data_IF_851300114923
#
_entry.id   IF_851300114923
#
_cell.length_a   1.000
_cell.length_b   1.000
_cell.length_c   1.000
_cell.angle_alpha   90.00
_cell.angle_beta   90.00
_cell.angle_gamma   90.00
#
_symmetry.space_group_name_H-M   'P 1'
#
loop_
_entity.id
_entity.type
_entity.pdbx_description
1 polymer ?
#
# COMPACT_ATOMS: atom_id res chain seq x y z
N UNK A 1 -4.20 -0.35 3.25
CA UNK A 1 -5.53 -0.73 4.41
C UNK A 1 -5.05 0.62 5.30
N UNK A 2 -6.29 0.62 5.96
CA UNK A 2 -6.40 1.81 7.04
C UNK A 2 -6.82 1.73 8.46
N UNK A 3 -6.31 1.91 9.77
CA UNK A 3 -7.11 2.00 10.83
C UNK A 3 -7.12 3.06 11.46
N UNK A 4 -8.80 3.07 11.67
CA UNK A 4 -9.43 4.50 11.64
C UNK A 4 -10.22 4.52 13.47
N UNK A 5 -9.68 5.81 14.06
CA UNK A 5 -10.59 5.40 15.31
C UNK A 5 -11.67 6.40 14.80
N UNK A 6 -12.59 5.35 15.52
CA UNK A 6 -13.82 5.87 15.28
C UNK A 6 -14.85 6.95 16.41
N UNK A 7 -15.68 7.76 15.51
CA UNK A 7 -15.92 8.80 17.03
C UNK A 7 -17.21 9.05 16.85
N UNK A 8 -18.33 8.68 17.44
CA UNK A 8 -20.09 8.66 17.52
C UNK A 8 -20.44 10.37 17.47
N UNK A 9 -19.66 10.98 17.63
CA UNK A 9 -20.28 12.65 17.67
C UNK A 9 -19.51 13.71 16.64
N UNK A 10 -17.95 13.09 17.00
CA UNK A 10 -17.23 13.86 15.80
C UNK A 10 -16.95 13.49 14.55
N UNK A 11 -15.88 13.16 14.06
CA UNK A 11 -15.45 12.71 12.39
C UNK A 11 -14.23 11.77 12.91
N UNK A 12 -14.54 10.50 12.28
CA UNK A 12 -13.56 9.54 12.60
C UNK A 12 -11.72 9.96 11.97
N UNK A 13 -10.97 9.65 12.64
CA UNK A 13 -9.57 10.15 12.62
C UNK A 13 -8.91 8.69 11.97
N UNK A 14 -7.67 8.89 11.04
CA UNK A 14 -7.01 7.85 10.53
C UNK A 14 -6.08 7.91 11.93
N UNK A 15 -5.74 6.31 12.46
CA UNK A 15 -4.51 6.26 13.39
C UNK A 15 -3.36 6.31 12.10
N UNK A 16 -3.47 5.43 10.93
CA UNK A 16 -2.64 5.30 10.47
C UNK A 16 -2.59 4.67 8.98
N UNK A 17 -1.84 3.87 8.43
CA UNK A 17 -2.03 3.04 7.32
C UNK A 17 -0.57 2.07 6.60
N UNK A 18 -0.83 1.14 5.70
CA UNK A 18 -0.23 0.52 5.42
C UNK A 18 -0.40 0.53 4.02
N UNK A 19 0.43 -0.47 3.10
CA UNK A 19 -0.05 -1.16 1.86
C UNK A 19 0.76 -1.97 1.66
N UNK A 20 -0.20 -3.05 1.11
CA UNK A 20 0.35 -4.43 0.51
C UNK A 20 -0.12 -4.16 -1.11
N UNK A 21 0.96 -4.88 -1.75
CA UNK A 21 0.61 -4.64 -3.54
C UNK A 21 1.76 -4.81 -3.83
N UNK A 22 2.03 -4.34 -5.44
CA UNK A 22 3.32 -4.46 -6.00
C UNK A 22 4.30 -3.19 -5.65
N UNK A 23 3.55 -2.21 -5.59
CA UNK A 23 4.00 -0.75 -5.80
C UNK A 23 4.06 -0.41 -3.95
N UNK A 24 3.51 -1.17 -3.05
CA UNK A 24 4.61 -1.25 -1.25
C UNK A 24 5.65 -0.54 -1.56
N UNK A 25 5.64 0.75 -0.94
CA UNK A 25 6.92 0.72 -0.35
C UNK A 25 7.83 0.33 0.66
N UNK A 26 7.07 -0.36 1.90
CA UNK A 26 7.49 -1.17 2.31
C UNK A 26 7.68 -2.93 1.64
N UNK A 27 8.81 -3.43 1.75
CA UNK A 27 9.48 -5.07 1.64
C UNK A 27 8.62 -5.89 1.85
N UNK A 28 7.97 -5.80 3.23
CA UNK A 28 6.93 -6.94 3.35
C UNK A 28 6.00 -6.96 3.08
N UNK A 29 5.22 -5.31 2.47
CA UNK A 29 4.14 -5.17 1.81
C UNK A 29 3.89 -6.00 0.45
N UNK A 30 5.31 -5.98 -0.33
CA UNK A 30 5.35 -6.61 -1.31
C UNK A 30 5.40 -8.13 -1.29
N UNK A 31 6.57 -8.52 -0.18
CA UNK A 31 6.59 -10.00 -0.56
C UNK A 31 5.40 -10.60 0.55
N UNK A 32 4.12 -9.95 1.33
CA UNK A 32 3.22 -10.43 1.54
C UNK A 32 2.10 -10.63 0.27
N UNK A 33 2.19 -9.50 -0.51
CA UNK A 33 1.72 -9.82 -1.99
C UNK A 33 1.78 -10.70 -3.04
N UNK A 34 3.07 -10.82 -3.05
CA UNK A 34 4.00 -12.25 -3.78
C UNK A 34 3.58 -13.86 -3.03
N UNK A 35 3.49 -13.57 -1.97
CA UNK A 35 3.32 -14.83 -0.94
C UNK A 35 1.70 -15.34 -1.58
N UNK A 36 0.73 -14.29 -1.17
CA UNK A 36 -0.41 -14.67 -1.87
C UNK A 36 -0.73 -15.27 -3.32
N UNK A 37 -0.01 -14.09 -4.11
CA UNK A 37 -0.51 -14.45 -5.69
C UNK A 37 0.01 -15.72 -5.95
N UNK A 38 1.45 -16.20 -5.21
CA UNK A 38 2.29 -17.70 -5.64
C UNK A 38 0.86 -18.92 -4.56
N UNK A 39 0.44 -18.60 -3.74
CA UNK A 39 -0.66 -19.40 -2.86
C UNK A 39 -2.06 -19.34 -3.12
N UNK A 40 -2.36 -19.79 -4.44
CA UNK A 40 -3.77 -19.18 -4.31
C UNK A 40 -5.23 -19.88 -3.73
N UNK A 41 -5.94 -19.31 -2.55
CA UNK A 41 -7.12 -19.72 -2.09
C UNK A 41 -6.44 -20.26 -1.00
N UNK A 42 -4.95 -19.79 -0.65
CA UNK A 42 -4.65 -20.51 0.90
C UNK A 42 -4.46 -19.01 1.46
N UNK A 43 -4.93 -18.41 2.61
CA UNK A 43 -4.97 -17.47 3.80
C UNK A 43 -3.34 -17.36 3.65
N UNK A 44 -2.80 -16.26 4.02
CA UNK A 44 -1.33 -15.39 4.25
C UNK A 44 -1.59 -14.68 5.25
N UNK A 45 -1.11 -14.53 6.34
CA UNK A 45 -0.85 -13.97 7.33
C UNK A 45 0.17 -13.24 7.79
N UNK A 46 0.25 -11.72 7.76
CA UNK A 46 1.45 -11.25 8.71
C UNK A 46 0.87 -9.55 8.72
N UNK A 47 1.95 -9.85 10.17
CA UNK A 47 1.78 -8.01 10.41
C UNK A 47 2.21 -6.94 10.00
N UNK A 48 1.55 -5.73 9.79
CA UNK A 48 2.08 -5.05 8.87
C UNK A 48 2.18 -3.55 9.95
N UNK A 49 3.29 -2.65 10.02
CA UNK A 49 3.87 -1.30 10.69
C UNK A 49 2.62 -0.20 9.88
N UNK A 50 1.98 0.16 10.82
CA UNK A 50 1.18 1.47 10.56
C UNK A 50 1.93 2.87 10.62
N UNK A 51 1.76 3.33 9.11
CA UNK A 51 2.83 4.37 8.83
C UNK A 51 1.56 5.93 9.06
N UNK A 52 2.18 7.15 9.00
CA UNK A 52 1.30 8.16 9.13
C UNK A 52 0.52 7.89 7.82
N UNK A 53 -0.52 8.35 7.10
CA UNK A 53 -1.10 8.83 5.87
C UNK A 53 -0.39 9.31 4.87
N UNK A 54 0.48 10.44 5.35
CA UNK A 54 0.78 11.39 4.56
C UNK A 54 2.39 11.00 4.15
N UNK A 55 2.82 10.31 4.29
CA UNK A 55 3.72 9.93 4.14
C UNK A 55 4.13 8.45 2.94
N UNK A 56 2.77 8.15 3.15
CA UNK A 56 2.51 7.25 1.95
C UNK A 56 1.86 7.55 0.36
N UNK A 57 1.32 8.85 0.89
CA UNK A 57 0.16 9.50 -0.58
C UNK A 57 1.26 9.94 -1.09
N UNK A 58 2.63 10.11 -0.79
CA UNK A 58 3.81 11.06 -1.58
C UNK A 58 4.70 9.98 -2.59
N UNK A 59 4.58 8.78 -2.14
CA UNK A 59 5.82 7.62 -3.14
C UNK A 59 4.32 7.59 -4.31
N UNK A 60 2.99 7.33 -4.38
CA UNK A 60 2.12 7.06 -5.67
C UNK A 60 2.35 8.30 -6.88
N UNK A 61 2.52 9.24 -6.13
CA UNK A 61 2.93 10.65 -7.18
C UNK A 61 4.36 10.71 -7.98
N UNK A 62 4.88 9.77 -7.88
CA UNK A 62 6.31 8.86 -8.15
C UNK A 62 6.38 8.19 -9.55
N UNK A 63 5.32 7.78 -9.37
CA UNK A 63 5.52 6.20 -10.16
C UNK A 63 4.81 6.36 -11.84
N UNK A 64 4.01 7.91 -12.06
CA UNK A 64 3.82 8.16 -13.39
C UNK A 64 4.58 9.36 -13.79
N UNK A 65 5.15 8.17 -15.00
CA UNK A 65 6.37 8.61 -15.77
C UNK A 65 7.52 7.98 -15.95
N UNK A 66 7.77 6.46 -16.42
CA UNK A 66 9.40 6.49 -17.24
C UNK A 66 8.69 5.28 -18.30
N UNK A 67 7.75 5.60 -19.27
CA UNK A 67 7.43 3.84 -20.20
C UNK A 67 6.85 4.78 -21.27
N UNK A 68 7.64 4.61 -22.52
CA UNK A 68 7.12 5.30 -23.87
C UNK A 68 7.15 6.85 -24.13
N UNK A 69 8.61 7.08 -24.46
CA UNK A 69 9.29 7.65 -25.15
C UNK A 69 10.66 6.71 -26.03
N UNK A 70 10.29 5.65 -27.01
CA UNK A 70 11.26 5.19 -27.47
C UNK A 70 10.32 4.10 -28.70
N UNK A 71 9.58 4.83 -29.12
CA UNK A 71 9.60 4.56 -30.79
C UNK A 71 9.18 5.77 -31.55
N UNK A 72 10.04 6.37 -32.40
CA UNK A 72 9.33 7.50 -34.21
C UNK A 72 10.63 7.13 -34.22
N UNK A 73 11.24 7.00 -34.99
CA UNK A 73 11.73 7.30 -36.51
C UNK A 73 13.54 7.39 -36.16
#
# INVERSE_FOLDING_TARGET
IAVVDYDCIGHNEVIGVCRVGPDAADPHGREHWAEMLANPRKPVEHWHQLVEEKTLTSFTKGNKGLSEKENSE
#
